data_IF_642632013150
#
_entry.id   IF_642632013150
#
_cell.length_a   1.000
_cell.length_b   1.000
_cell.length_c   1.000
_cell.angle_alpha   90.00
_cell.angle_beta   90.00
_cell.angle_gamma   90.00
#
_symmetry.space_group_name_H-M   'P 1'
#
loop_
_entity.id
_entity.type
_entity.pdbx_description
1 polymer ?
#
# COMPACT_ATOMS: atom_id res chain seq x y z
N UNK A 1 35.95 -17.81 9.62
CA UNK A 1 36.73 -16.54 9.56
C UNK A 1 35.58 -15.44 9.87
N UNK A 2 36.21 -14.55 10.49
CA UNK A 2 35.20 -13.57 10.85
C UNK A 2 35.67 -12.76 9.74
N UNK A 3 34.97 -11.41 9.08
CA UNK A 3 34.94 -10.18 8.75
C UNK A 3 33.86 -9.72 8.17
N UNK A 4 33.10 -8.75 8.79
CA UNK A 4 32.76 -7.33 7.49
C UNK A 4 31.31 -7.26 7.28
N UNK A 5 30.12 -7.10 7.91
CA UNK A 5 29.20 -7.07 7.13
C UNK A 5 28.01 -6.53 7.80
N UNK A 6 28.32 -5.52 8.85
CA UNK A 6 27.29 -4.69 10.07
C UNK A 6 28.01 -3.54 10.63
N UNK A 7 28.57 -3.02 10.04
CA UNK A 7 29.11 -1.22 9.99
C UNK A 7 29.12 0.04 9.06
N UNK A 8 28.32 0.21 8.50
CA UNK A 8 27.98 1.12 7.16
C UNK A 8 27.05 1.91 7.21
N UNK A 9 25.94 1.39 7.72
CA UNK A 9 24.32 1.99 7.79
C UNK A 9 23.86 3.08 8.70
N UNK A 10 24.71 3.03 9.41
CA UNK A 10 25.07 4.25 10.95
C UNK A 10 25.13 5.84 10.75
N UNK A 11 25.92 5.92 9.46
CA UNK A 11 26.56 7.16 9.46
C UNK A 11 26.02 8.39 8.30
N UNK A 12 25.70 7.62 7.29
CA UNK A 12 24.99 8.61 6.28
C UNK A 12 24.08 9.40 6.35
N UNK A 13 22.84 8.60 7.03
CA UNK A 13 21.61 9.57 7.60
C UNK A 13 21.85 10.80 8.12
N UNK A 14 22.85 10.89 9.28
CA UNK A 14 23.06 11.78 10.26
C UNK A 14 24.13 12.62 9.94
N UNK A 15 24.36 12.62 8.40
CA UNK A 15 25.44 13.86 7.39
C UNK A 15 24.61 14.55 6.74
N UNK A 16 23.67 14.48 6.66
CA UNK A 16 22.06 15.04 5.90
C UNK A 16 21.57 16.14 6.45
N UNK A 17 21.42 15.62 8.01
CA UNK A 17 20.73 16.75 9.11
C UNK A 17 21.26 18.09 9.39
N UNK A 18 22.64 18.09 8.72
CA UNK A 18 23.08 19.58 9.01
C UNK A 18 22.79 20.74 8.51
N UNK A 19 22.23 20.74 7.52
CA UNK A 19 21.89 22.17 6.41
C UNK A 19 20.57 22.06 6.07
N UNK A 20 19.57 22.29 6.88
CA UNK A 20 18.32 23.11 7.04
C UNK A 20 17.59 22.98 8.28
N UNK A 21 16.88 23.88 8.49
CA UNK A 21 16.57 24.94 9.64
C UNK A 21 16.16 24.31 11.03
N UNK A 22 16.12 24.97 11.97
CA UNK A 22 16.27 23.89 13.18
C UNK A 22 15.01 23.27 13.09
N UNK A 23 13.37 23.53 12.92
CA UNK A 23 12.51 22.78 12.95
C UNK A 23 12.28 21.15 11.91
N UNK A 24 12.84 21.92 11.06
CA UNK A 24 13.23 20.82 10.09
C UNK A 24 14.31 19.63 10.50
N UNK A 25 15.41 19.83 10.66
CA UNK A 25 16.05 19.62 10.96
C UNK A 25 15.85 18.22 12.30
N UNK A 26 15.09 18.75 13.31
CA UNK A 26 14.15 17.46 14.70
C UNK A 26 13.73 16.76 14.13
N UNK A 27 12.70 17.05 13.07
CA UNK A 27 11.62 15.94 12.43
C UNK A 27 12.34 15.53 11.67
N UNK A 28 13.53 15.90 11.04
CA UNK A 28 14.70 14.65 9.95
C UNK A 28 14.99 13.88 10.87
N UNK A 29 15.40 14.12 11.84
CA UNK A 29 15.96 13.04 12.60
C UNK A 29 15.52 11.88 13.38
N UNK A 30 14.24 12.67 14.05
CA UNK A 30 12.98 11.78 14.40
C UNK A 30 12.27 10.93 13.69
N UNK A 31 12.10 11.28 12.12
CA UNK A 31 11.57 10.18 11.14
C UNK A 31 13.00 9.29 10.26
N UNK A 32 13.88 9.68 11.02
CA UNK A 32 15.03 8.64 10.42
C UNK A 32 15.12 7.86 11.79
N UNK A 33 14.89 8.13 12.45
CA UNK A 33 14.76 7.26 13.77
C UNK A 33 13.96 6.35 13.53
N UNK A 34 12.71 6.68 13.15
CA UNK A 34 11.16 6.08 12.71
C UNK A 34 11.70 4.84 11.47
N UNK A 35 12.11 5.62 10.39
CA UNK A 35 12.73 4.81 9.57
C UNK A 35 13.96 3.56 9.66
N UNK A 36 14.70 3.66 10.17
CA UNK A 36 15.45 3.01 11.32
C UNK A 36 14.70 2.05 12.09
N UNK A 37 13.54 1.93 12.66
CA UNK A 37 13.04 0.98 13.54
C UNK A 37 11.73 0.38 12.69
N UNK A 38 11.27 1.28 11.59
CA UNK A 38 10.72 0.11 10.40
C UNK A 38 11.96 -0.74 9.40
N UNK A 39 12.41 -0.31 9.31
CA UNK A 39 13.93 -1.23 8.25
C UNK A 39 14.21 -2.44 9.36
N UNK A 40 14.44 -1.86 10.29
CA UNK A 40 14.86 -2.87 11.72
C UNK A 40 13.84 -4.00 11.96
N UNK A 41 12.51 -3.41 11.68
CA UNK A 41 11.06 -4.57 12.24
C UNK A 41 11.01 -5.10 11.24
N UNK A 42 10.82 -4.77 10.00
CA UNK A 42 11.05 -5.31 8.57
C UNK A 42 12.14 -6.45 8.38
N UNK A 43 13.41 -5.95 8.19
CA UNK A 43 14.00 -6.74 8.16
C UNK A 43 14.29 -8.00 9.14
N UNK A 44 14.14 -7.62 10.71
CA UNK A 44 13.94 -8.95 11.48
C UNK A 44 12.55 -9.29 11.21
N UNK A 45 11.74 -9.13 10.26
CA UNK A 45 10.24 -9.52 10.90
C UNK A 45 9.52 -9.77 12.05
N UNK A 46 9.67 -8.49 12.55
CA UNK A 46 9.04 -8.06 13.84
C UNK A 46 7.82 -7.19 13.33
N UNK A 47 6.37 -8.30 13.32
CA UNK A 47 4.99 -7.58 13.18
C UNK A 47 4.64 -6.89 14.26
N UNK A 48 5.32 -6.82 15.28
CA UNK A 48 4.62 -5.95 16.12
C UNK A 48 5.31 -4.60 16.39
N UNK A 49 6.78 -5.11 16.44
CA UNK A 49 7.43 -3.81 15.70
C UNK A 49 7.03 -2.76 14.53
N UNK A 50 6.47 -3.23 13.51
CA UNK A 50 5.87 -2.62 12.54
C UNK A 50 4.53 -2.36 12.85
N UNK A 51 4.17 -2.92 13.66
CA UNK A 51 2.83 -2.68 13.97
C UNK A 51 2.20 -0.86 15.04
N UNK A 52 3.60 -0.97 15.33
CA UNK A 52 4.07 0.07 16.79
C UNK A 52 3.83 1.61 15.62
N UNK A 53 4.62 1.54 14.31
CA UNK A 53 4.65 2.71 13.79
C UNK A 53 3.87 2.92 12.75
N UNK A 54 2.62 2.52 12.88
CA UNK A 54 1.17 2.98 12.13
C UNK A 54 0.15 3.77 12.65
N UNK A 55 -0.10 4.40 12.64
CA UNK A 55 -1.58 4.88 12.66
C UNK A 55 -3.10 4.12 12.72
N UNK A 56 -3.66 4.21 13.61
CA UNK A 56 -4.92 2.77 13.52
C UNK A 56 -5.44 2.78 12.34
N UNK A 57 -5.66 4.22 11.57
CA UNK A 57 -5.87 4.23 10.24
C UNK A 57 -5.21 4.63 8.98
N UNK A 58 -4.49 4.25 7.73
CA UNK A 58 -3.97 4.08 7.25
C UNK A 58 -4.88 4.87 5.88
N UNK A 59 -3.96 5.77 4.68
CA UNK A 59 -4.54 5.72 3.93
C UNK A 59 -3.93 5.20 2.87
N UNK A 60 -4.13 3.92 2.13
CA UNK A 60 -3.81 2.79 1.30
C UNK A 60 -4.10 3.45 -0.37
N UNK A 61 -3.04 3.34 -0.83
CA UNK A 61 -2.93 4.14 -2.43
C UNK A 61 -2.85 3.16 -3.42
N UNK A 62 -3.22 2.99 -4.40
CA UNK A 62 -2.94 1.94 -5.24
C UNK A 62 -2.15 2.58 -6.83
N UNK A 63 -1.20 1.37 -7.21
CA UNK A 63 -0.60 1.93 -8.25
C UNK A 63 -1.61 2.71 -8.99
N UNK A 64 -0.52 3.79 -10.16
CA UNK A 64 -1.46 4.19 -11.43
C UNK A 64 -1.87 3.65 -12.43
N UNK A 65 -1.63 2.50 -12.68
CA UNK A 65 -2.17 1.25 -13.57
C UNK A 65 -3.93 0.91 -12.95
N UNK A 66 -4.02 0.70 -11.74
CA UNK A 66 -5.21 0.57 -11.56
C UNK A 66 -6.21 1.59 -12.03
N UNK A 67 -6.21 2.73 -12.48
CA UNK A 67 -7.45 2.97 -13.30
C UNK A 67 -7.71 2.57 -14.20
N UNK A 68 -6.99 1.72 -14.54
CA UNK A 68 -7.48 0.74 -16.22
C UNK A 68 -8.42 -0.10 -15.85
N UNK A 69 -8.06 -0.73 -14.63
CA UNK A 69 -8.98 -1.86 -14.37
C UNK A 69 -10.64 -1.21 -13.63
N UNK A 70 -10.52 -0.02 -12.89
CA UNK A 70 -11.40 0.78 -12.49
C UNK A 70 -12.32 0.71 -13.43
N UNK A 71 -11.64 1.81 -14.83
CA UNK A 71 -12.53 1.77 -15.80
C UNK A 71 -13.05 0.90 -16.61
N UNK A 72 -12.68 -0.20 -16.96
CA UNK A 72 -12.76 -1.24 -17.57
C UNK A 72 -14.20 -1.93 -16.28
N UNK A 73 -14.02 -2.07 -15.23
CA UNK A 73 -15.32 -2.65 -14.68
C UNK A 73 -16.63 -1.38 -14.35
N UNK A 74 -15.62 0.05 -14.82
CA UNK A 74 -17.19 0.88 -15.24
C UNK A 74 -18.40 0.58 -16.09
N UNK A 75 -16.94 0.95 -16.89
CA UNK A 75 -18.27 0.41 -18.98
C UNK A 75 -18.86 -0.67 -18.53
N UNK A 76 -18.19 -2.24 -17.73
CA UNK A 76 -19.00 -3.53 -17.85
C UNK A 76 -20.15 -3.22 -16.83
N UNK A 77 -19.93 -2.74 -15.97
CA UNK A 77 -21.43 -2.18 -14.66
C UNK A 77 -22.39 -1.29 -15.74
N UNK A 78 -21.64 -0.02 -16.56
CA UNK A 78 -22.81 0.01 -17.22
C UNK A 78 -23.47 -0.71 -18.70
N UNK A 79 -22.59 -1.50 -19.23
CA UNK A 79 -23.34 -2.08 -20.49
C UNK A 79 -24.32 -3.09 -19.64
N UNK A 80 -23.75 -3.91 -18.30
CA UNK A 80 -24.81 -4.53 -17.42
C UNK A 80 -26.39 -3.95 -17.25
N UNK A 81 -26.58 -2.73 -16.81
CA UNK A 81 -27.67 -1.74 -16.62
C UNK A 81 -28.23 -1.67 -17.83
N UNK A 82 -27.50 -1.80 -18.96
CA UNK A 82 -27.80 -1.48 -20.47
C UNK A 82 -28.70 -3.26 -20.87
N UNK A 83 -28.63 -4.21 -20.15
CA UNK A 83 -29.01 -5.34 -20.28
C UNK A 83 -28.27 -5.91 -22.17
N UNK A 84 -26.65 -5.54 -21.75
CA UNK A 84 -26.08 -5.63 -22.85
C UNK A 84 -25.70 -7.09 -23.17
N UNK A 85 -25.72 -7.99 -23.85
CA UNK A 85 -24.75 -9.47 -23.65
C UNK A 85 -23.61 -9.57 -24.17
N UNK A 86 -23.04 -10.27 -23.49
CA UNK A 86 -21.26 -10.52 -23.47
C UNK A 86 -20.71 -9.82 -22.09
N UNK A 87 -21.44 -9.07 -21.16
CA UNK A 87 -20.41 -8.49 -20.17
C UNK A 87 -20.30 -9.61 -19.06
N UNK A 88 -18.57 -9.59 -19.10
CA UNK A 88 -18.25 -10.40 -17.94
C UNK A 88 -17.98 -9.38 -16.84
N UNK A 89 -18.73 -9.36 -15.57
CA UNK A 89 -18.85 -9.01 -14.27
C UNK A 89 -18.54 -10.08 -13.53
N UNK A 90 -17.45 -9.81 -12.53
CA UNK A 90 -17.11 -10.83 -11.67
C UNK A 90 -18.22 -11.12 -10.51
N UNK A 91 -18.72 -12.20 -10.59
CA UNK A 91 -19.93 -12.77 -9.49
C UNK A 91 -19.99 -11.64 -8.38
N UNK A 92 -18.81 -12.15 -7.65
CA UNK A 92 -19.00 -11.25 -6.26
C UNK A 92 -19.29 -9.61 -6.23
N UNK A 93 -19.01 -9.61 -7.51
CA UNK A 93 -19.79 -7.67 -7.50
C UNK A 93 -20.91 -7.87 -7.79
N UNK A 94 -21.80 -8.52 -8.30
CA UNK A 94 -23.38 -8.69 -8.39
C UNK A 94 -23.56 -9.13 -6.98
N UNK A 95 -23.11 -10.14 -6.00
CA UNK A 95 -23.92 -10.39 -4.99
C UNK A 95 -23.48 -9.40 -3.88
N UNK A 96 -22.46 -8.83 -4.02
CA UNK A 96 -22.67 -7.12 -3.56
C UNK A 96 -22.98 -6.18 -3.26
N UNK A 97 -22.97 -5.63 -4.89
CA UNK A 97 -23.68 -4.35 -5.35
C UNK A 97 -24.61 -4.66 -6.02
N UNK A 98 -25.37 -5.70 -6.41
CA UNK A 98 -26.12 -6.24 -6.95
C UNK A 98 -27.70 -5.15 -6.53
N UNK A 99 -28.00 -4.98 -5.05
CA UNK A 99 -29.04 -4.39 -4.82
C UNK A 99 -28.55 -3.08 -4.82
N UNK A 100 -27.98 -2.50 -4.96
CA UNK A 100 -27.36 -0.98 -5.01
C UNK A 100 -27.23 -0.56 -6.63
N UNK A 101 -26.95 -1.28 -7.49
CA UNK A 101 -27.02 -1.44 -8.93
C UNK A 101 -28.39 -0.95 -9.31
N UNK A 102 -29.11 -1.83 -8.72
CA UNK A 102 -30.64 -2.17 -9.41
C UNK A 102 -31.69 -0.53 -9.59
N UNK A 103 -31.18 0.45 -8.55
CA UNK A 103 -31.91 2.24 -8.79
C UNK A 103 -30.67 2.52 -9.91
N UNK A 104 -30.01 2.70 -10.49
CA UNK A 104 -28.51 2.97 -10.98
C UNK A 104 -28.87 2.89 -12.76
N UNK A 105 -28.72 3.58 -13.83
CA UNK A 105 -28.63 4.39 -14.73
C UNK A 105 -27.31 4.09 -15.44
N UNK A 106 -26.95 3.79 -16.57
CA UNK A 106 -26.16 3.14 -17.32
C UNK A 106 -24.78 4.23 -17.09
N UNK A 107 -25.00 5.53 -16.86
CA UNK A 107 -24.08 6.77 -16.67
C UNK A 107 -24.04 7.61 -15.25
N UNK A 108 -24.78 6.37 -14.35
CA UNK A 108 -24.49 7.24 -12.81
C UNK A 108 -23.27 7.08 -12.22
N UNK A 109 -22.94 8.13 -11.85
CA UNK A 109 -21.48 8.57 -11.10
C UNK A 109 -20.90 7.41 -9.80
N UNK A 110 -22.22 6.87 -9.32
CA UNK A 110 -22.33 6.18 -8.40
C UNK A 110 -21.42 4.50 -8.47
N UNK A 111 -21.88 4.21 -10.37
CA UNK A 111 -20.91 3.35 -10.31
C UNK A 111 -19.28 3.14 -10.62
N UNK A 112 -18.92 4.56 -10.86
CA UNK A 112 -17.09 4.82 -10.62
C UNK A 112 -17.10 4.51 -9.38
N UNK A 113 -17.72 4.77 -8.32
CA UNK A 113 -17.64 4.09 -6.60
C UNK A 113 -17.38 2.93 -6.20
N UNK A 114 -18.38 2.23 -7.05
CA UNK A 114 -18.74 0.75 -6.66
C UNK A 114 -17.66 -0.14 -7.68
N UNK A 115 -17.13 0.53 -8.53
CA UNK A 115 -15.78 0.13 -9.73
C UNK A 115 -14.35 0.16 -9.01
N UNK A 116 -14.45 1.35 -8.00
CA UNK A 116 -13.14 2.23 -7.39
C UNK A 116 -13.15 0.60 -6.20
N UNK A 117 -14.23 1.01 -5.18
CA UNK A 117 -14.62 0.14 -4.26
C UNK A 117 -14.08 -1.21 -4.30
N UNK A 118 -14.48 -2.00 -5.47
CA UNK A 118 -13.92 -3.19 -5.81
C UNK A 118 -12.66 -3.61 -5.55
N UNK A 119 -12.04 -2.35 -6.55
CA UNK A 119 -11.04 -2.50 -7.38
C UNK A 119 -10.18 -2.75 -6.00
N UNK A 120 -10.10 -1.83 -5.62
CA UNK A 120 -9.65 -1.59 -3.76
C UNK A 120 -9.04 -2.76 -3.02
N UNK A 121 -10.47 -3.73 -2.72
CA UNK A 121 -10.69 -4.85 -2.29
C UNK A 121 -10.01 -5.95 -2.71
N UNK A 122 -10.06 -5.55 -4.35
CA UNK A 122 -9.09 -7.16 -5.22
C UNK A 122 -8.06 -6.82 -5.12
N UNK A 123 -7.44 -5.61 -4.99
CA UNK A 123 -6.03 -5.18 -4.34
C UNK A 123 -5.64 -5.77 -2.98
N UNK A 124 -6.60 -5.56 -1.95
CA UNK A 124 -6.46 -5.90 -0.58
C UNK A 124 -6.48 -7.55 -0.57
N UNK A 125 -7.26 -7.97 -0.88
CA UNK A 125 -7.27 -9.29 -1.33
C UNK A 125 -6.01 -10.32 -1.91
N UNK A 126 -5.49 -9.30 -2.99
CA UNK A 126 -3.87 -10.06 -3.52
C UNK A 126 -2.57 -9.92 -2.73
N UNK A 127 -3.06 -8.60 -1.69
CA UNK A 127 -2.07 -8.34 -0.92
C UNK A 127 -1.87 -9.25 0.33
N UNK A 128 -3.39 -9.76 0.95
CA UNK A 128 -3.30 -10.71 1.96
C UNK A 128 -3.26 -12.49 1.97
N UNK A 129 -2.58 -12.66 0.14
CA UNK A 129 -2.12 -14.10 -0.12
C UNK A 129 -3.86 -14.76 -0.53
N UNK A 130 -4.75 -14.11 -0.74
CA UNK A 130 -5.89 -14.97 -1.19
C UNK A 130 -6.70 -14.95 0.22
N UNK A 131 -6.22 -14.37 1.15
CA UNK A 131 -6.62 -14.13 2.86
C UNK A 131 -8.28 -14.54 2.82
N UNK A 132 -9.28 -14.59 4.14
CA UNK A 132 -11.14 -14.64 3.86
C UNK A 132 -11.33 -13.44 2.97
N UNK A 133 -11.89 -13.48 1.79
CA UNK A 133 -12.72 -12.55 1.13
C UNK A 133 -13.34 -11.52 2.06
N UNK A 134 -14.29 -13.01 2.93
CA UNK A 134 -15.52 -11.69 3.94
C UNK A 134 -14.33 -10.51 4.90
N UNK A 135 -13.02 -11.14 5.51
CA UNK A 135 -12.05 -9.90 6.40
C UNK A 135 -11.81 -9.22 5.30
N UNK A 136 -11.53 -9.51 4.12
CA UNK A 136 -11.07 -8.06 3.02
C UNK A 136 -12.33 -7.21 3.04
N UNK A 137 -13.59 -7.72 3.01
CA UNK A 137 -14.39 -7.04 2.46
C UNK A 137 -14.86 -6.38 3.57
N UNK A 138 -14.55 -6.98 5.00
CA UNK A 138 -14.73 -5.98 6.25
C UNK A 138 -14.02 -5.00 6.74
N UNK A 139 -12.66 -5.05 6.22
CA UNK A 139 -11.74 -4.20 6.40
C UNK A 139 -12.20 -2.70 5.29
N UNK A 140 -12.33 -2.63 4.12
CA UNK A 140 -13.41 -2.16 3.33
C UNK A 140 -14.72 -1.68 3.41
N UNK A 141 -15.11 -2.07 5.04
CA UNK A 141 -16.50 -1.70 4.94
C UNK A 141 -16.41 -0.33 5.65
N UNK A 142 -15.45 -0.73 6.54
CA UNK A 142 -15.09 0.69 7.85
C UNK A 142 -14.78 1.77 6.94
N UNK A 143 -14.21 1.78 5.67
CA UNK A 143 -13.35 2.48 5.10
C UNK A 143 -14.54 3.86 4.88
N UNK A 144 -14.16 4.95 5.79
CA UNK A 144 -14.68 6.27 6.02
C UNK A 144 -14.45 7.20 4.59
N UNK A 145 -13.55 6.94 4.51
CA UNK A 145 -13.51 8.23 3.25
C UNK A 145 -12.51 7.62 1.71
N UNK A 146 -13.28 7.36 0.53
CA UNK A 146 -12.41 7.72 -0.32
C UNK A 146 -11.99 8.98 -1.48
N UNK A 147 -10.64 8.89 -1.33
CA UNK A 147 -9.93 10.27 -1.63
C UNK A 147 -9.66 9.85 -3.02
N UNK A 148 -9.28 10.90 -3.74
CA UNK A 148 -9.19 10.68 -5.41
C UNK A 148 -8.21 9.49 -5.82
N UNK A 149 -7.24 9.32 -5.09
CA UNK A 149 -6.14 7.86 -5.42
C UNK A 149 -5.96 7.19 -4.20
N UNK A 150 -7.18 7.00 -3.04
CA UNK A 150 -6.63 6.33 -1.79
C UNK A 150 -7.72 6.09 -0.65
N UNK A 151 -7.73 5.32 -0.24
CA UNK A 151 -8.75 4.76 0.84
C UNK A 151 -8.39 4.60 2.27
N UNK A 152 -9.04 4.81 3.01
CA UNK A 152 -8.65 5.00 4.78
C UNK A 152 -9.10 3.46 4.85
N UNK A 153 -7.86 2.28 5.49
CA UNK A 153 -8.20 1.36 5.94
C UNK A 153 -7.49 1.02 7.15
N UNK A 154 -7.88 0.09 8.00
CA UNK A 154 -7.80 -0.01 9.00
C UNK A 154 -5.96 -0.84 8.76
N UNK A 155 -5.25 0.02 10.34
CA UNK A 155 -3.82 -1.05 10.20
C UNK A 155 -3.93 -2.43 10.09
N UNK A 156 -4.89 -3.25 10.54
CA UNK A 156 -4.67 -4.87 10.55
C UNK A 156 -4.31 -5.17 8.93
N UNK A 157 -5.12 -4.47 7.88
CA UNK A 157 -5.01 -5.08 6.42
C UNK A 157 -3.24 -4.86 6.23
N UNK A 158 -2.81 -3.87 6.53
CA UNK A 158 -0.88 -3.32 6.83
C UNK A 158 -0.57 -4.46 7.41
N UNK A 159 -0.90 -4.72 8.64
CA UNK A 159 -0.62 -5.90 9.53
C UNK A 159 -0.48 -7.40 8.48
N UNK A 160 -1.61 -7.48 7.88
CA UNK A 160 -2.02 -9.38 7.49
C UNK A 160 -0.94 -8.63 6.02
N UNK A 161 -1.15 -8.10 5.53
CA UNK A 161 0.09 -7.84 4.13
C UNK A 161 1.20 -7.69 4.50
N UNK A 162 1.88 -7.65 5.51
CA UNK A 162 3.18 -7.84 6.32
C UNK A 162 3.43 -9.59 6.72
N UNK A 163 2.52 -9.60 7.21
CA UNK A 163 2.55 -11.19 6.82
C UNK A 163 2.24 -11.91 6.44
N UNK A 164 1.68 -11.38 5.38
CA UNK A 164 1.82 -12.72 3.97
C UNK A 164 3.49 -12.36 3.39
N UNK A 165 3.50 -11.09 3.07
CA UNK A 165 5.39 -10.97 2.57
C UNK A 165 6.30 -11.87 3.05
N UNK A 166 5.95 -12.21 4.35
CA UNK A 166 7.13 -12.81 5.36
C UNK A 166 6.58 -14.78 5.29
N UNK A 167 5.27 -15.14 4.97
CA UNK A 167 4.98 -16.32 5.15
C UNK A 167 4.48 -17.10 3.97
N UNK A 168 4.10 -16.00 2.67
CA UNK A 168 3.56 -16.34 1.36
C UNK A 168 4.43 -17.74 1.32
N UNK A 169 3.73 -18.96 0.91
CA UNK A 169 4.17 -20.32 0.16
C UNK A 169 4.45 -19.75 -1.36
N UNK A 170 6.07 -19.64 -1.34
CA UNK A 170 6.46 -19.41 -3.12
C UNK A 170 6.46 -18.04 -3.31
N UNK A 171 6.26 -17.07 -2.76
CA UNK A 171 6.74 -15.44 -2.75
C UNK A 171 7.77 -15.17 -1.47
N UNK A 172 8.44 -14.55 -1.86
CA UNK A 172 9.39 -13.75 -0.50
C UNK A 172 10.22 -12.42 -0.60
N UNK A 173 9.21 -11.61 0.17
CA UNK A 173 10.08 -10.04 -0.20
C UNK A 173 10.99 -9.64 0.69
N UNK A 174 12.51 -9.00 -0.09
CA UNK A 174 13.53 -8.65 0.61
C UNK A 174 13.65 -6.82 0.23
N UNK A 175 13.80 -6.19 1.26
CA UNK A 175 14.06 -5.03 1.65
C UNK A 175 15.26 -5.17 0.52
N UNK A 176 15.73 -4.09 -0.12
CA UNK A 176 16.80 -3.67 -1.10
C UNK A 176 17.42 -2.18 -1.08
N UNK A 177 18.70 -2.22 -0.84
CA UNK A 177 19.13 -0.61 -1.06
C UNK A 177 19.19 0.08 0.49
N UNK A 178 19.17 1.06 0.11
CA UNK A 178 18.58 2.12 1.30
C UNK A 178 18.01 2.32 1.46
N UNK A 179 16.61 2.89 2.16
CA UNK A 179 15.19 3.87 1.89
C UNK A 179 15.85 5.05 1.33
N UNK A 180 15.16 5.89 0.45
CA UNK A 180 15.29 7.51 0.00
C UNK A 180 15.52 8.55 1.51
N UNK A 181 16.26 9.12 1.06
CA UNK A 181 16.28 10.24 2.17
C UNK A 181 14.85 11.07 2.48
N UNK A 182 14.59 10.79 3.70
CA UNK A 182 13.28 11.75 4.10
C UNK A 182 12.87 13.44 3.13
N UNK A 183 12.25 13.17 2.65
CA UNK A 183 11.50 14.47 1.83
C UNK A 183 10.09 15.16 2.01
N UNK A 184 9.92 15.85 1.87
CA UNK A 184 8.47 16.62 1.89
C UNK A 184 7.83 16.98 0.64
N UNK A 185 6.66 16.60 0.41
CA UNK A 185 6.08 16.81 -1.00
C UNK A 185 4.68 17.29 -0.50
N UNK A 186 4.21 18.50 -1.04
CA UNK A 186 3.31 19.57 -0.86
C UNK A 186 2.99 19.68 0.82
N UNK A 187 2.53 20.70 1.06
CA UNK A 187 2.64 21.23 2.81
C UNK A 187 2.80 20.44 4.10
N UNK A 188 2.36 18.87 4.27
CA UNK A 188 2.62 19.05 5.65
C UNK A 188 2.70 17.19 5.78
N UNK A 189 3.03 16.52 4.94
CA UNK A 189 3.34 15.24 4.98
C UNK A 189 5.14 14.97 4.35
N UNK A 190 5.75 14.32 5.26
CA UNK A 190 7.38 13.79 5.24
C UNK A 190 7.14 11.89 4.50
N UNK A 191 7.32 12.02 3.81
CA UNK A 191 7.68 10.31 2.75
C UNK A 191 9.23 9.89 2.98
N UNK A 192 8.96 8.75 2.45
CA UNK A 192 10.42 7.79 2.47
C UNK A 192 10.29 6.72 1.08
N UNK A 193 10.63 6.68 0.17
CA UNK A 193 10.09 5.62 -0.73
C UNK A 193 11.29 4.38 -0.46
N UNK A 194 10.68 3.13 -0.45
CA UNK A 194 11.42 2.01 -0.21
C UNK A 194 11.57 0.92 -1.37
N UNK A 195 12.54 0.21 -1.70
CA UNK A 195 12.42 -0.90 -2.34
C UNK A 195 12.63 -2.06 -1.95
N UNK A 196 11.80 -3.04 -2.68
CA UNK A 196 11.56 -4.29 -2.34
C UNK A 196 11.83 -4.99 -3.30
N UNK A 197 13.13 -6.49 -3.82
CA UNK A 197 12.79 -7.52 -4.49
C UNK A 197 11.93 -8.16 -3.86
N UNK A 198 10.82 -8.89 -4.65
CA UNK A 198 10.37 -10.07 -4.83
C UNK A 198 10.80 -11.25 -5.65
N UNK A 199 10.81 -12.52 -4.93
CA UNK A 199 11.25 -13.24 -5.37
C UNK A 199 10.13 -14.17 -5.48
N UNK A 200 9.56 -15.40 -6.59
CA UNK A 200 9.00 -16.49 -6.77
C UNK A 200 9.74 -17.46 -7.14
N UNK A 201 9.29 -18.67 -5.77
CA UNK A 201 10.17 -19.77 -6.25
C UNK A 201 11.59 -19.80 -6.17
N UNK A 202 12.59 -18.83 -5.19
CA UNK A 202 13.61 -18.20 -5.34
C UNK A 202 14.42 -17.66 -6.65
N UNK A 203 13.40 -17.43 -7.48
CA UNK A 203 13.32 -16.27 -8.57
C UNK A 203 12.99 -15.12 -8.58
N UNK A 204 13.99 -14.08 -8.93
CA UNK A 204 13.50 -12.46 -9.01
C UNK A 204 12.29 -12.79 -9.82
N UNK A 205 11.15 -12.04 -9.20
CA UNK A 205 10.04 -12.28 -10.00
C UNK A 205 9.56 -10.46 -10.29
N UNK A 206 9.55 -9.65 -9.40
CA UNK A 206 9.67 -8.03 -8.83
C UNK A 206 10.27 -6.97 -8.58
N UNK A 207 10.25 -6.38 -9.03
CA UNK A 207 10.83 -4.88 -8.23
C UNK A 207 9.47 -4.06 -8.01
N UNK A 208 9.46 -3.81 -6.21
CA UNK A 208 8.40 -3.23 -5.60
C UNK A 208 9.30 -1.72 -5.23
N UNK A 209 8.68 -0.88 -5.44
CA UNK A 209 8.89 0.42 -4.96
C UNK A 209 7.54 0.79 -3.97
N UNK A 210 7.62 1.25 -2.63
CA UNK A 210 6.97 1.48 -1.97
C UNK A 210 7.02 2.86 -1.29
N UNK A 211 6.13 3.97 -1.15
CA UNK A 211 5.94 5.08 -0.15
C UNK A 211 5.70 4.85 1.03
N UNK A 212 6.08 5.26 1.99
CA UNK A 212 5.64 5.38 3.16
C UNK A 212 5.53 7.39 3.63
N UNK A 213 4.21 7.41 4.10
CA UNK A 213 3.95 8.81 4.66
C UNK A 213 3.68 8.79 5.75
N UNK A 214 4.54 10.31 6.66
CA UNK A 214 4.50 10.40 7.93
C UNK A 214 3.66 11.92 8.32
N UNK A 215 2.96 11.45 9.03
CA UNK A 215 2.08 12.91 10.05
C UNK A 215 2.31 12.72 11.42
N UNK A 216 2.17 13.98 12.05
CA UNK A 216 2.39 13.62 13.65
C UNK A 216 0.86 13.34 14.16
N UNK A 217 0.81 12.42 15.21
CA UNK A 217 -0.07 11.80 16.16
C UNK A 217 0.20 12.50 17.18
N UNK A 218 0.00 13.46 18.12
CA UNK A 218 0.24 13.97 19.62
C UNK A 218 1.85 14.05 19.36
N UNK A 219 2.56 13.66 20.07
CA UNK A 219 3.86 13.67 20.40
C UNK A 219 5.24 12.77 19.33
N UNK A 220 4.31 11.79 18.09
CA UNK A 220 5.09 11.17 17.52
C UNK A 220 4.65 11.21 16.32
N UNK A 221 5.53 11.10 15.41
CA UNK A 221 5.60 10.66 14.12
C UNK A 221 5.24 9.11 13.53
N UNK A 222 4.09 8.93 13.21
CA UNK A 222 3.46 7.34 12.58
C UNK A 222 3.36 7.58 11.38
N UNK A 223 3.27 6.40 10.82
CA UNK A 223 2.98 6.10 9.22
C UNK A 223 1.44 6.11 8.99
N UNK A 224 0.78 7.01 8.07
CA UNK A 224 -0.56 7.40 8.10
C UNK A 224 -0.53 7.08 6.84
N UNK A 225 0.34 6.63 5.75
CA UNK A 225 -0.02 6.51 4.20
C UNK A 225 0.87 5.78 3.89
N UNK A 226 0.74 5.00 2.87
CA UNK A 226 0.98 3.69 2.27
C UNK A 226 0.88 3.43 0.45
N UNK A 227 1.79 4.05 -0.31
CA UNK A 227 1.51 3.45 -1.69
C UNK A 227 2.40 2.69 -2.26
N UNK A 228 1.52 2.44 -3.41
CA UNK A 228 2.73 1.41 -4.20
C UNK A 228 2.73 2.38 -5.14
N UNK A 229 4.06 2.70 -5.32
CA UNK A 229 4.77 3.98 -6.38
C UNK A 229 4.67 3.10 -7.96
N UNK A 230 5.12 1.92 -7.56
CA UNK A 230 5.90 1.23 -9.04
C UNK A 230 5.98 -0.17 -8.55
N UNK A 231 6.05 -1.09 -9.84
CA UNK A 231 5.65 -2.65 -10.10
C UNK A 231 6.84 -2.66 -10.99
N UNK A 232 7.90 -3.38 -11.17
CA UNK A 232 8.14 -3.52 -12.58
C UNK A 232 9.33 -4.75 -12.43
N UNK A 233 9.21 -5.96 -13.20
CA UNK A 233 10.11 -7.00 -13.07
C UNK A 233 9.82 -8.14 -14.74
N UNK A 234 10.48 -9.30 -14.93
CA UNK A 234 10.47 -10.54 -15.39
C UNK A 234 9.16 -10.75 -15.87
N UNK A 235 8.30 -10.82 -14.98
CA UNK A 235 6.81 -11.39 -14.99
C UNK A 235 5.83 -10.19 -15.58
N UNK A 236 6.05 -9.64 -15.40
CA UNK A 236 4.98 -7.65 -15.10
C UNK A 236 4.96 -7.60 -16.41
N UNK A 237 5.72 -7.51 -17.90
CA UNK A 237 5.33 -7.07 -18.70
C UNK A 237 4.76 -8.48 -19.20
N UNK A 238 3.54 -7.94 -19.31
CA UNK A 238 2.26 -9.39 -19.90
C UNK A 238 1.26 -8.57 -20.78
#
# INVERSE_FOLDING_TARGET
MRTVGVRVFAWVVVLLVALSGSIGAASVSDISVKIQKFADAAYGKDLDGLRSLFTDQVIFFTPGDFSANVGALFEALGAYLQNKPDVDIPPYVLERFGEDLKPMEPGDARLWRIARLWAFREWGYWLTSEGDWAQVMEWFEGSAQLLDRGLSVPRDLVDSMFDNFYMSIGYTHQLKGTPSAPYQDGDERWYVDLFLDEYKDGALNALIELRLGFSMAGDSWLIDHFELVGLSGPGIDG
#
